data_IF_706112696855
#
_entry.id   IF_706112696855
#
_cell.length_a   1.000
_cell.length_b   1.000
_cell.length_c   1.000
_cell.angle_alpha   90.00
_cell.angle_beta   90.00
_cell.angle_gamma   90.00
#
_symmetry.space_group_name_H-M   'P 1'
#
loop_
_entity.id
_entity.type
_entity.pdbx_description
1 polymer ?
#
# COMPACT_ATOMS: atom_id res chain seq x y z
N UNK A 1 24.30 55.81 -80.95
CA UNK A 1 22.69 55.56 -79.90
C UNK A 1 23.04 55.70 -78.91
N UNK A 2 22.95 56.76 -77.86
CA UNK A 2 22.92 56.77 -76.56
C UNK A 2 21.78 56.23 -76.09
N UNK A 3 22.61 55.30 -75.03
CA UNK A 3 21.57 54.18 -74.28
C UNK A 3 20.57 55.05 -73.48
N UNK A 4 19.28 55.85 -73.05
CA UNK A 4 18.21 56.50 -72.48
C UNK A 4 18.61 55.79 -70.92
N UNK A 5 19.14 56.50 -69.62
CA UNK A 5 18.87 56.14 -68.59
C UNK A 5 17.57 56.18 -67.74
N UNK A 6 17.17 54.61 -67.36
CA UNK A 6 15.77 55.21 -66.65
C UNK A 6 16.03 55.23 -65.41
N UNK A 7 15.56 56.18 -64.75
CA UNK A 7 15.68 56.88 -63.24
C UNK A 7 14.86 56.20 -62.54
N UNK A 8 13.57 55.75 -62.90
CA UNK A 8 12.52 54.90 -62.21
C UNK A 8 13.23 53.40 -61.54
N UNK A 9 13.89 53.05 -62.92
CA UNK A 9 14.25 51.82 -62.86
C UNK A 9 15.35 51.74 -61.85
N UNK A 10 16.50 52.99 -62.01
CA UNK A 10 17.04 52.76 -60.62
C UNK A 10 17.03 53.17 -59.49
N UNK A 11 16.09 54.11 -59.02
CA UNK A 11 15.47 54.08 -57.57
C UNK A 11 14.91 53.25 -57.21
N UNK A 12 13.82 52.10 -57.96
CA UNK A 12 13.50 51.01 -57.39
C UNK A 12 14.38 50.02 -57.16
N UNK A 13 15.35 49.85 -57.84
CA UNK A 13 16.40 49.10 -57.72
C UNK A 13 17.39 49.21 -56.17
N UNK A 14 17.15 50.81 -56.28
CA UNK A 14 18.45 51.51 -55.04
C UNK A 14 16.91 51.30 -53.71
N UNK A 15 15.85 51.38 -53.74
CA UNK A 15 15.07 51.02 -52.75
C UNK A 15 14.80 49.89 -52.43
N UNK A 16 14.95 48.72 -53.19
CA UNK A 16 14.45 47.43 -53.03
C UNK A 16 16.20 47.01 -52.00
N UNK A 17 17.22 47.36 -52.30
CA UNK A 17 18.62 46.78 -51.82
C UNK A 17 18.44 47.86 -50.52
N UNK A 18 18.01 49.11 -50.32
CA UNK A 18 17.86 49.11 -48.76
C UNK A 18 16.50 48.51 -47.98
N UNK A 19 15.45 47.92 -48.48
CA UNK A 19 14.67 47.35 -47.80
C UNK A 19 15.65 45.74 -47.76
N UNK A 20 15.89 45.23 -48.51
CA UNK A 20 16.42 44.25 -47.98
C UNK A 20 18.07 43.85 -47.02
N UNK A 21 18.55 45.03 -47.01
CA UNK A 21 19.74 45.28 -46.09
C UNK A 21 19.05 45.42 -44.93
N UNK A 22 17.99 46.42 -44.80
CA UNK A 22 16.98 46.59 -43.35
C UNK A 22 16.60 45.14 -42.54
N UNK A 23 15.94 44.62 -43.55
CA UNK A 23 15.19 43.57 -43.14
C UNK A 23 16.21 42.36 -43.11
N UNK A 24 17.40 42.49 -43.75
CA UNK A 24 18.44 41.21 -42.92
C UNK A 24 18.89 41.97 -41.98
N UNK A 25 19.21 42.98 -41.67
CA UNK A 25 20.14 43.50 -40.48
C UNK A 25 19.12 43.22 -39.07
N UNK A 26 17.51 43.59 -39.13
CA UNK A 26 16.67 43.90 -38.63
C UNK A 26 16.90 41.81 -38.38
N UNK A 27 16.62 40.93 -39.32
CA UNK A 27 16.15 39.76 -38.62
C UNK A 27 17.59 39.05 -37.79
N UNK A 28 18.79 39.39 -38.16
CA UNK A 28 20.06 39.33 -37.68
C UNK A 28 19.74 39.52 -36.39
N UNK A 29 19.35 41.09 -35.95
CA UNK A 29 19.43 41.86 -34.41
C UNK A 29 18.39 40.91 -33.44
N UNK A 30 17.76 40.73 -33.76
CA UNK A 30 16.10 40.20 -33.27
C UNK A 30 16.58 38.22 -33.03
N UNK A 31 17.62 38.06 -33.84
CA UNK A 31 18.00 36.33 -33.86
C UNK A 31 19.00 36.04 -32.67
N UNK A 32 17.91 35.50 -31.53
CA UNK A 32 19.33 34.89 -30.48
C UNK A 32 19.60 33.66 -30.88
N UNK A 33 20.93 33.41 -31.00
CA UNK A 33 21.21 32.13 -31.84
C UNK A 33 20.96 31.11 -30.55
N UNK A 34 20.64 29.80 -30.74
CA UNK A 34 20.33 28.61 -29.11
C UNK A 34 21.89 28.85 -28.62
N UNK A 35 21.29 28.85 -27.68
CA UNK A 35 22.29 29.15 -26.79
C UNK A 35 23.48 27.76 -26.50
N UNK A 36 23.09 26.64 -26.74
CA UNK A 36 23.58 25.41 -26.97
C UNK A 36 23.61 24.59 -28.09
N UNK A 37 24.44 23.97 -29.17
CA UNK A 37 24.24 23.39 -30.19
C UNK A 37 23.83 21.77 -30.20
N UNK A 38 22.99 21.27 -30.79
CA UNK A 38 22.41 20.06 -30.80
C UNK A 38 23.42 18.93 -30.15
N UNK A 39 23.28 18.35 -29.11
CA UNK A 39 22.19 17.60 -28.33
C UNK A 39 22.27 18.64 -27.15
N UNK A 40 22.61 19.63 -26.95
CA UNK A 40 22.90 20.93 -25.46
C UNK A 40 21.29 21.68 -25.85
N UNK A 41 20.79 21.09 -24.53
CA UNK A 41 19.69 21.91 -23.94
C UNK A 41 18.46 21.06 -24.64
N UNK A 42 18.79 19.66 -25.04
CA UNK A 42 17.93 18.78 -24.88
C UNK A 42 17.71 18.38 -23.61
N UNK A 43 15.85 18.64 -23.48
CA UNK A 43 15.33 18.20 -22.13
C UNK A 43 15.55 16.64 -21.76
N UNK A 44 15.95 16.12 -20.35
CA UNK A 44 16.61 14.86 -20.28
C UNK A 44 15.33 13.80 -21.41
N UNK A 45 16.24 13.21 -21.48
CA UNK A 45 15.39 11.96 -22.59
C UNK A 45 14.27 11.41 -21.76
N UNK A 46 13.08 11.47 -22.21
CA UNK A 46 12.08 11.22 -21.58
C UNK A 46 12.28 9.92 -20.76
N UNK A 47 11.61 9.42 -19.74
CA UNK A 47 11.96 8.13 -19.02
C UNK A 47 11.51 6.92 -19.30
N UNK A 48 12.27 6.65 -20.41
CA UNK A 48 11.90 5.44 -21.58
C UNK A 48 12.81 5.11 -22.71
N UNK A 49 13.60 5.85 -22.70
CA UNK A 49 14.17 6.18 -24.26
C UNK A 49 15.58 6.18 -23.94
N UNK A 50 16.31 5.28 -23.16
CA UNK A 50 17.91 4.81 -22.44
C UNK A 50 18.08 3.85 -21.63
N UNK A 51 19.17 3.70 -22.15
CA UNK A 51 19.69 2.02 -21.32
C UNK A 51 20.37 2.79 -19.79
N UNK A 52 20.49 4.24 -19.63
CA UNK A 52 20.88 5.08 -18.22
C UNK A 52 19.74 4.56 -17.60
N UNK A 53 19.97 4.21 -16.53
CA UNK A 53 18.95 4.75 -14.95
C UNK A 53 18.73 6.38 -15.12
N UNK A 54 17.55 6.95 -15.29
CA UNK A 54 16.85 8.11 -15.41
C UNK A 54 16.41 8.25 -14.21
N UNK A 55 16.31 9.18 -13.40
CA UNK A 55 15.87 9.62 -11.98
C UNK A 55 14.88 11.19 -12.70
N UNK A 56 13.55 10.91 -12.00
CA UNK A 56 12.87 12.26 -12.37
C UNK A 56 12.41 12.92 -10.31
N UNK A 57 12.46 14.13 -10.42
CA UNK A 57 13.29 14.63 -9.18
C UNK A 57 11.23 15.48 -8.87
N UNK A 58 10.87 14.76 -7.72
CA UNK A 58 9.29 15.21 -7.68
C UNK A 58 8.64 13.88 -7.79
N UNK A 59 7.30 14.32 -7.82
CA UNK A 59 6.02 13.42 -7.29
C UNK A 59 6.27 13.32 -9.18
N UNK A 60 5.18 11.78 -9.24
CA UNK A 60 4.40 11.11 -10.13
C UNK A 60 2.96 11.59 -9.93
N UNK A 61 2.32 12.04 -10.43
CA UNK A 61 1.10 12.71 -10.15
C UNK A 61 -0.23 11.37 -10.98
N UNK A 62 -1.38 11.21 -10.45
CA UNK A 62 -2.70 10.55 -11.30
C UNK A 62 -3.56 11.36 -10.65
N UNK A 63 -4.18 11.75 -11.63
CA UNK A 63 -5.20 12.59 -11.66
C UNK A 63 -5.72 13.89 -10.72
N UNK A 64 -6.35 14.63 -11.63
CA UNK A 64 -6.50 15.72 -11.38
C UNK A 64 -5.81 16.83 -11.78
N UNK A 65 -6.80 17.82 -12.07
CA UNK A 65 -6.34 19.72 -12.24
C UNK A 65 -6.89 20.51 -11.19
N UNK A 66 -7.04 21.57 -10.77
CA UNK A 66 -5.34 22.36 -10.77
C UNK A 66 -4.55 22.76 -9.69
N UNK A 67 -3.75 22.30 -9.30
CA UNK A 67 -2.87 22.68 -7.98
C UNK A 67 -2.31 21.49 -7.70
N UNK A 68 -2.34 20.40 -7.42
CA UNK A 68 -1.70 19.12 -6.90
C UNK A 68 -2.46 17.69 -7.73
N UNK A 69 -1.67 16.24 -7.90
CA UNK A 69 -2.45 15.75 -7.58
C UNK A 69 -3.78 14.74 -7.06
N UNK A 70 -4.52 14.51 -7.00
CA UNK A 70 -5.50 13.55 -6.04
C UNK A 70 -4.77 12.07 -5.36
N UNK A 71 -4.09 11.93 -6.13
CA UNK A 71 -3.15 11.18 -5.49
C UNK A 71 -1.72 10.53 -6.40
N UNK A 72 -0.51 10.77 -5.60
CA UNK A 72 0.94 10.61 -5.72
C UNK A 72 1.51 9.72 -5.36
N UNK A 73 2.64 8.79 -6.40
CA UNK A 73 3.76 8.65 -6.01
C UNK A 73 4.88 9.54 -5.66
N UNK A 74 5.54 9.35 -4.03
CA UNK A 74 6.47 9.95 -3.71
C UNK A 74 7.25 9.10 -3.12
N UNK A 75 9.37 9.92 -3.44
CA UNK A 75 10.05 9.24 -2.75
C UNK A 75 10.53 10.05 -1.72
N UNK A 76 10.49 9.58 -0.34
CA UNK A 76 10.82 10.33 0.89
C UNK A 76 11.82 10.16 1.38
N UNK A 77 12.79 10.22 1.55
CA UNK A 77 14.04 9.78 2.35
C UNK A 77 14.15 8.61 2.20
N UNK A 78 14.42 8.10 0.58
CA UNK A 78 14.61 7.05 0.25
C UNK A 78 13.15 5.82 0.58
N UNK A 79 11.94 6.08 0.61
CA UNK A 79 10.56 5.22 1.20
C UNK A 79 9.98 5.47 0.09
N UNK A 80 9.52 4.27 -0.79
CA UNK A 80 7.91 4.78 -2.01
C UNK A 80 6.81 4.97 -0.88
N UNK A 81 6.06 5.84 -1.42
CA UNK A 81 5.14 6.36 -0.65
C UNK A 81 3.89 6.33 -1.33
N UNK A 82 2.69 6.17 -1.59
CA UNK A 82 1.51 6.21 -1.89
C UNK A 82 0.60 7.34 -1.13
N UNK A 83 0.52 8.68 -1.73
CA UNK A 83 -0.07 9.54 -0.65
C UNK A 83 -1.71 9.73 -1.98
N UNK A 84 -2.51 10.63 -0.48
CA UNK A 84 -3.73 11.20 -1.35
C UNK A 84 -4.06 13.02 -0.87
N UNK A 85 -4.39 13.67 -2.01
CA UNK A 85 -4.93 14.76 -1.51
C UNK A 85 -6.35 15.23 -0.40
N UNK A 86 -7.10 13.78 -0.63
CA UNK A 86 -8.59 13.42 0.35
C UNK A 86 -8.87 12.88 0.54
N UNK A 87 -8.64 12.09 1.79
CA UNK A 87 -7.75 13.22 3.03
C UNK A 87 -6.31 13.15 2.20
N UNK A 88 -5.84 14.22 3.25
CA UNK A 88 -4.59 14.38 2.67
C UNK A 88 -3.72 13.47 3.60
N UNK A 89 -2.53 12.80 2.96
CA UNK A 89 -1.89 12.03 3.70
C UNK A 89 -1.15 10.86 2.98
N UNK A 90 -0.40 10.27 3.64
CA UNK A 90 0.51 8.87 3.10
C UNK A 90 -0.76 7.81 3.31
N UNK A 91 -1.07 7.05 2.60
CA UNK A 91 -1.86 6.09 2.56
C UNK A 91 -0.98 4.04 2.69
N UNK A 92 -0.40 4.41 1.58
CA UNK A 92 1.28 3.07 1.87
C UNK A 92 2.48 3.51 1.88
N UNK A 93 3.44 2.83 2.40
CA UNK A 93 4.54 2.78 2.55
C UNK A 93 5.59 1.74 2.39
N UNK A 94 6.30 1.61 1.36
CA UNK A 94 7.19 0.88 1.84
C UNK A 94 8.73 1.51 1.73
N UNK A 95 9.03 0.60 3.09
CA UNK A 95 10.36 1.35 3.56
C UNK A 95 11.50 0.97 2.80
N UNK A 96 13.18 1.17 2.84
CA UNK A 96 14.40 0.50 2.32
C UNK A 96 14.41 -1.28 3.00
N UNK A 97 13.88 -1.12 4.56
CA UNK A 97 14.46 -2.44 4.97
C UNK A 97 13.06 -3.52 4.55
N UNK A 98 12.09 -3.22 3.35
CA UNK A 98 11.13 -3.92 3.09
C UNK A 98 9.56 -3.84 3.68
N UNK A 99 9.91 -3.08 4.69
CA UNK A 99 8.52 -2.58 5.61
C UNK A 99 7.87 -2.44 5.09
N UNK A 100 6.38 -2.85 4.83
CA UNK A 100 4.95 -2.14 4.39
C UNK A 100 4.51 -1.17 5.81
N UNK A 101 4.07 -0.45 5.29
CA UNK A 101 3.21 0.45 6.16
C UNK A 101 1.67 0.49 5.59
N UNK A 102 0.53 0.36 5.99
CA UNK A 102 -0.42 1.14 5.90
C UNK A 102 -1.55 2.25 6.82
N UNK A 103 -1.55 2.83 6.50
CA UNK A 103 -1.90 4.36 7.51
C UNK A 103 -0.92 4.86 8.05
N UNK A 104 0.73 4.24 8.14
CA UNK A 104 1.45 4.89 9.15
C UNK A 104 2.53 5.28 7.70
N UNK A 105 3.36 6.17 8.37
CA UNK A 105 4.72 6.20 7.67
C UNK A 105 5.83 5.64 8.13
N UNK A 106 5.74 5.48 9.30
CA UNK A 106 7.20 4.60 10.02
C UNK A 106 6.90 2.85 10.54
N UNK A 107 6.34 2.39 9.61
CA UNK A 107 6.27 0.56 9.64
C UNK A 107 7.60 0.31 10.78
N UNK A 108 7.34 -0.26 11.92
CA UNK A 108 8.46 -0.93 12.75
C UNK A 108 8.72 -2.72 12.84
N UNK A 109 7.80 -3.14 11.75
CA UNK A 109 7.67 -4.09 11.50
C UNK A 109 7.35 -4.77 9.96
N UNK A 110 7.63 -5.93 9.16
CA UNK A 110 7.62 -6.66 8.11
C UNK A 110 6.22 -5.95 7.17
N UNK A 111 4.87 -6.00 8.02
CA UNK A 111 3.62 -5.29 7.98
C UNK A 111 3.24 -4.06 9.17
N UNK A 112 2.88 -2.80 9.10
CA UNK A 112 1.66 -2.18 9.97
C UNK A 112 1.14 -1.46 9.20
N UNK A 113 -0.14 -2.19 9.93
CA UNK A 113 -1.48 -0.99 9.65
C UNK A 113 -1.71 -0.56 10.72
N UNK A 114 -2.02 0.65 10.71
CA UNK A 114 -2.90 1.75 11.67
C UNK A 114 -4.28 1.76 11.02
N UNK A 115 -5.27 1.35 11.72
CA UNK A 115 -6.49 1.22 11.97
C UNK A 115 -7.21 -0.22 12.35
N UNK A 116 -8.81 -0.01 12.25
CA UNK A 116 -9.27 -1.54 12.20
C UNK A 116 -9.35 -2.80 10.93
N UNK A 117 -8.94 -3.55 10.93
CA UNK A 117 -8.43 -4.62 9.86
C UNK A 117 -10.29 -5.54 9.26
N UNK A 118 -10.85 -5.26 8.27
CA UNK A 118 -11.80 -6.26 8.08
C UNK A 118 -11.35 -6.94 7.55
N UNK A 119 -11.78 -8.36 8.09
CA UNK A 119 -11.19 -9.48 7.05
C UNK A 119 -12.66 -9.88 6.89
N UNK A 120 -12.56 -9.94 5.07
CA UNK A 120 -14.03 -10.54 4.65
C UNK A 120 -14.21 -11.50 3.98
N UNK A 121 -14.42 -13.22 4.10
CA UNK A 121 -14.41 -14.26 3.53
C UNK A 121 -15.53 -14.81 3.68
N UNK A 122 -16.16 -15.91 2.73
CA UNK A 122 -17.22 -17.03 3.61
C UNK A 122 -16.81 -17.66 4.54
N UNK A 123 -15.54 -17.94 4.72
CA UNK A 123 -15.02 -18.74 5.74
C UNK A 123 -13.80 -17.82 6.01
N UNK A 124 -13.56 -16.51 6.76
CA UNK A 124 -12.59 -15.91 7.57
C UNK A 124 -11.67 -16.67 7.98
N UNK A 125 -10.02 -16.27 7.89
CA UNK A 125 -9.41 -17.09 8.62
C UNK A 125 -8.02 -16.17 8.95
N UNK A 126 -7.71 -16.58 9.88
CA UNK A 126 -5.97 -15.76 10.65
C UNK A 126 -4.74 -16.98 10.84
N UNK A 127 -4.01 -17.40 10.27
CA UNK A 127 -3.03 -18.40 10.41
C UNK A 127 -1.69 -17.65 11.55
N UNK A 128 -1.14 -18.23 12.14
CA UNK A 128 -0.05 -17.85 12.81
C UNK A 128 1.21 -19.26 12.45
N UNK A 129 2.02 -18.76 11.56
CA UNK A 129 2.90 -20.37 11.43
C UNK A 129 4.09 -20.04 11.98
N UNK A 130 4.61 -21.14 12.83
CA UNK A 130 6.00 -21.06 13.91
C UNK A 130 6.53 -21.80 12.47
N UNK A 131 7.56 -20.82 11.78
CA UNK A 131 8.77 -21.42 10.59
C UNK A 131 9.47 -22.05 11.16
N UNK A 132 9.89 -22.60 12.43
CA UNK A 132 11.15 -23.59 12.89
C UNK A 132 10.02 -24.42 13.88
N UNK A 133 8.94 -24.59 13.73
CA UNK A 133 8.65 -25.99 14.90
C UNK A 133 8.78 -27.62 13.84
N UNK A 134 8.47 -28.77 14.70
CA UNK A 134 8.71 -29.88 13.94
C UNK A 134 7.31 -30.13 13.09
N UNK A 135 6.89 -30.97 12.38
CA UNK A 135 6.15 -31.18 11.23
C UNK A 135 5.04 -31.28 12.23
N UNK A 136 3.54 -30.57 11.55
CA UNK A 136 2.77 -30.34 11.92
C UNK A 136 2.55 -29.46 13.59
N UNK A 137 3.23 -29.18 14.21
CA UNK A 137 2.96 -28.70 15.24
C UNK A 137 3.30 -27.25 14.87
N UNK A 138 3.58 -26.32 14.32
CA UNK A 138 3.58 -25.07 14.12
C UNK A 138 2.77 -24.09 14.14
N UNK A 139 1.57 -25.07 14.02
CA UNK A 139 0.01 -23.55 12.79
C UNK A 139 -0.87 -23.72 13.88
N UNK A 140 -0.89 -22.37 13.86
CA UNK A 140 -2.42 -22.16 14.80
C UNK A 140 -3.58 -21.23 14.10
N UNK A 141 -4.74 -21.88 14.09
CA UNK A 141 -5.69 -20.86 13.36
C UNK A 141 -7.12 -20.64 14.30
N UNK A 142 -7.07 -19.03 13.63
CA UNK A 142 -8.61 -18.38 14.47
C UNK A 142 -9.23 -18.45 12.35
N UNK A 143 -10.66 -19.01 12.78
CA UNK A 143 -11.30 -19.29 11.73
C UNK A 143 -12.82 -19.15 12.14
N UNK A 144 -13.64 -17.99 11.07
CA UNK A 144 -15.26 -18.53 11.21
C UNK A 144 -15.74 -19.13 10.23
N UNK A 145 -16.84 -19.51 10.41
CA UNK A 145 -17.33 -20.88 9.37
C UNK A 145 -19.01 -20.70 9.51
N UNK A 146 -19.70 -20.83 8.57
CA UNK A 146 -20.67 -20.69 7.44
C UNK A 146 -21.63 -21.02 8.94
N UNK A 147 -21.69 -21.79 9.81
CA UNK A 147 -22.50 -22.43 10.96
C UNK A 147 -22.36 -20.96 12.17
N UNK A 148 -22.01 -19.89 12.00
CA UNK A 148 -22.14 -19.01 13.03
C UNK A 148 -20.84 -19.31 14.39
N UNK A 149 -19.84 -20.24 14.10
CA UNK A 149 -18.58 -20.45 14.87
C UNK A 149 -17.50 -20.02 13.96
N UNK A 150 -17.22 -19.26 15.76
CA UNK A 150 -15.62 -18.79 15.68
C UNK A 150 -15.06 -19.99 16.58
N UNK A 151 -13.76 -20.48 15.73
CA UNK A 151 -13.19 -21.29 16.28
C UNK A 151 -11.41 -21.19 16.07
N UNK A 152 -10.78 -21.98 17.58
CA UNK A 152 -9.25 -21.70 17.40
C UNK A 152 -8.76 -23.16 17.92
N UNK A 153 -7.94 -23.54 16.58
CA UNK A 153 -7.56 -24.40 16.16
C UNK A 153 -6.04 -24.78 16.18
N UNK A 154 -4.90 -25.82 15.75
CA UNK A 154 -3.92 -26.43 15.88
C UNK A 154 -4.29 -27.22 14.46
N UNK A 155 -3.36 -26.80 13.09
CA UNK A 155 -3.48 -27.23 11.66
C UNK A 155 -2.50 -27.90 11.59
N UNK A 156 -2.87 -28.93 10.78
CA UNK A 156 -1.10 -29.23 10.48
C UNK A 156 -0.40 -28.44 9.07
N UNK A 157 0.54 -28.93 8.84
CA UNK A 157 1.22 -27.95 7.71
C UNK A 157 1.26 -28.24 6.66
N UNK A 158 -0.05 -29.09 5.75
CA UNK A 158 -0.93 -28.95 4.59
C UNK A 158 -2.05 -28.28 5.02
N UNK A 159 -2.39 -28.15 5.68
CA UNK A 159 -3.44 -27.08 5.63
C UNK A 159 -5.01 -27.94 5.45
N UNK A 160 -5.00 -29.29 5.71
CA UNK A 160 -5.76 -30.17 5.36
C UNK A 160 -6.31 -30.77 6.60
N UNK A 161 -5.93 -30.90 7.85
CA UNK A 161 -6.27 -31.93 8.80
C UNK A 161 -5.93 -30.53 10.27
N UNK A 162 -7.02 -30.58 11.07
CA UNK A 162 -7.06 -29.81 12.16
C UNK A 162 -7.61 -30.29 13.77
N UNK A 163 -7.33 -29.77 14.51
CA UNK A 163 -7.76 -29.94 15.84
C UNK A 163 -8.63 -28.94 16.62
N UNK A 164 -9.43 -28.83 16.87
CA UNK A 164 -9.63 -27.64 18.03
C UNK A 164 -10.22 -27.41 19.26
N UNK A 165 -9.86 -26.53 20.04
CA UNK A 165 -9.16 -26.62 20.93
C UNK A 165 -10.13 -25.74 21.85
N UNK A 166 -10.64 -24.44 21.14
CA UNK A 166 -12.07 -23.50 21.93
C UNK A 166 -12.63 -23.25 20.46
N UNK A 167 -14.34 -23.44 21.06
CA UNK A 167 -15.05 -23.14 20.26
C UNK A 167 -16.00 -21.80 21.08
N UNK A 168 -16.68 -21.13 20.35
CA UNK A 168 -17.79 -19.80 20.43
C UNK A 168 -18.88 -20.16 19.33
N UNK A 169 -20.28 -20.28 19.49
CA UNK A 169 -20.97 -20.39 18.67
C UNK A 169 -22.12 -19.63 19.22
N UNK A 170 -22.42 -18.90 18.02
CA UNK A 170 -23.39 -17.56 17.62
C UNK A 170 -24.95 -18.69 17.79
N UNK A 171 -26.23 -18.08 18.46
CA UNK A 171 -27.49 -18.30 18.12
C UNK A 171 -27.97 -17.28 16.80
N UNK A 172 -29.11 -17.02 17.19
CA UNK A 172 -29.72 -15.68 16.33
C UNK A 172 -28.92 -14.64 16.39
N UNK A 173 -28.65 -13.29 15.64
CA UNK A 173 -27.85 -12.53 16.01
C UNK A 173 -26.99 -12.12 16.54
N UNK A 174 -26.70 -11.40 17.62
CA UNK A 174 -25.60 -11.71 18.19
C UNK A 174 -25.18 -12.01 19.90
N UNK A 175 -26.21 -13.17 20.27
CA UNK A 175 -26.02 -14.04 20.84
C UNK A 175 -25.70 -15.06 21.33
N UNK A 176 -24.80 -15.42 22.11
CA UNK A 176 -23.90 -16.75 22.07
C UNK A 176 -24.59 -17.79 22.46
N UNK A 177 -24.12 -19.19 21.92
CA UNK A 177 -25.36 -20.15 22.20
C UNK A 177 -24.25 -20.85 23.47
N UNK A 178 -23.08 -20.99 22.85
CA UNK A 178 -22.31 -21.89 24.16
C UNK A 178 -20.42 -21.81 23.77
N UNK A 179 -19.40 -21.44 24.91
CA UNK A 179 -18.10 -21.85 24.31
C UNK A 179 -17.56 -23.25 25.01
N UNK A 180 -17.30 -23.66 24.21
CA UNK A 180 -16.55 -25.19 24.22
C UNK A 180 -14.95 -25.22 24.37
N UNK A 181 -14.78 -26.33 24.54
CA UNK A 181 -13.66 -26.68 24.95
C UNK A 181 -13.22 -28.56 24.40
N UNK A 182 -13.28 -28.54 23.11
CA UNK A 182 -13.35 -29.91 22.99
C UNK A 182 -12.63 -30.75 23.22
N UNK A 183 -11.41 -30.53 23.11
CA UNK A 183 -9.63 -31.25 23.27
C UNK A 183 -9.24 -30.31 24.27
N UNK A 184 -8.31 -30.82 24.73
CA UNK A 184 -7.42 -30.67 26.22
C UNK A 184 -8.26 -30.34 27.38
N UNK A 185 -7.92 -30.36 28.55
CA UNK A 185 -8.11 -29.63 29.49
C UNK A 185 -7.91 -28.27 30.02
N UNK A 186 -9.23 -27.85 30.81
CA UNK A 186 -9.10 -26.51 31.25
C UNK A 186 -8.38 -26.13 32.74
N UNK A 187 -7.35 -25.75 33.00
CA UNK A 187 -6.81 -25.24 34.41
C UNK A 187 -7.15 -23.72 34.20
N UNK A 188 -7.77 -23.56 35.06
CA UNK A 188 -7.89 -22.18 36.66
C UNK A 188 -6.74 -22.02 37.26
N UNK A 189 -5.58 -21.00 37.81
CA UNK A 189 -4.87 -21.21 38.21
C UNK A 189 -3.94 -21.85 38.37
N UNK A 190 -3.26 -22.97 37.40
CA UNK A 190 -3.00 -23.58 37.55
C UNK A 190 -1.84 -24.07 35.97
N UNK A 191 -1.32 -24.49 35.92
CA UNK A 191 0.09 -24.67 34.93
C UNK A 191 -0.30 -26.01 34.21
N UNK A 192 -0.97 -27.20 35.83
CA UNK A 192 -0.67 -28.02 35.64
C UNK A 192 -2.36 -29.04 35.66
N UNK A 193 -3.31 -28.78 34.72
CA UNK A 193 -4.51 -29.38 34.81
C UNK A 193 -4.25 -30.89 35.36
N UNK A 194 -4.81 -31.49 35.82
CA UNK A 194 -4.81 -32.97 35.69
C UNK A 194 -6.07 -33.35 34.78
N UNK A 195 -5.03 -34.73 33.98
CA UNK A 195 -5.23 -35.26 32.88
C UNK A 195 -6.36 -36.19 32.85
N UNK A 196 -7.03 -36.39 34.35
CA UNK A 196 -8.15 -37.19 34.40
C UNK A 196 -9.16 -36.10 34.80
N UNK A 197 -8.86 -34.86 34.82
CA UNK A 197 -10.25 -34.28 34.89
C UNK A 197 -10.47 -33.09 33.61
N UNK A 198 -11.67 -32.86 33.51
CA UNK A 198 -11.45 -31.69 32.07
C UNK A 198 -11.55 -30.49 33.03
N UNK A 199 -11.22 -29.80 34.20
CA UNK A 199 -11.58 -28.73 34.85
C UNK A 199 -10.09 -28.96 35.80
N UNK A 200 -9.38 -28.49 35.77
CA UNK A 200 -8.53 -28.31 37.38
C UNK A 200 -8.47 -26.92 37.92
N UNK A 201 -8.96 -26.61 39.14
CA UNK A 201 -8.75 -25.08 39.58
C UNK A 201 -7.73 -25.39 41.25
N UNK A 202 -6.78 -24.58 41.58
CA UNK A 202 -5.83 -24.20 41.66
C UNK A 202 -5.90 -22.71 42.59
N UNK A 203 -5.25 -22.45 43.94
CA UNK A 203 -5.71 -21.20 44.32
C UNK A 203 -6.80 -20.83 44.69
N UNK A 204 -8.15 -21.17 44.43
CA UNK A 204 -9.32 -20.75 44.69
C UNK A 204 -10.60 -21.63 44.82
N UNK A 205 -11.54 -22.07 45.32
CA UNK A 205 -12.19 -23.03 44.92
C UNK A 205 -13.23 -22.97 43.97
N UNK A 206 -14.09 -24.18 44.01
CA UNK A 206 -15.07 -23.71 42.56
C UNK A 206 -16.73 -23.06 43.56
N UNK A 207 -17.16 -21.71 43.29
CA UNK A 207 -18.25 -21.48 42.71
C UNK A 207 -19.15 -21.83 42.11
N UNK A 208 -20.68 -22.84 42.62
CA UNK A 208 -21.43 -23.62 41.09
C UNK A 208 -22.58 -23.07 42.14
N UNK A 209 -23.07 -21.62 41.27
CA UNK A 209 -24.25 -21.21 41.97
C UNK A 209 -25.76 -21.53 40.55
N UNK A 210 -26.37 -21.76 41.07
CA UNK A 210 -27.35 -22.32 40.24
C UNK A 210 -28.67 -21.57 40.98
N UNK A 211 -29.16 -20.66 39.65
CA UNK A 211 -30.48 -19.68 39.97
C UNK A 211 -31.55 -20.58 39.64
N UNK A 212 -31.93 -21.72 38.93
CA UNK A 212 -33.30 -22.13 38.82
C UNK A 212 -33.17 -23.40 40.01
N UNK A 213 -34.17 -23.52 40.52
CA UNK A 213 -34.82 -23.95 41.78
C UNK A 213 -34.33 -25.79 41.30
N UNK A 214 -34.00 -26.32 41.87
CA UNK A 214 -33.18 -28.01 41.80
C UNK A 214 -35.10 -28.53 41.88
N UNK A 215 -34.73 -29.23 40.57
CA UNK A 215 -35.42 -30.39 40.62
C UNK A 215 -35.59 -31.27 42.28
N UNK A 216 -36.41 -31.50 42.71
CA UNK A 216 -36.99 -32.05 43.97
C UNK A 216 -35.88 -33.59 43.82
#
# INVERSE_FOLDING_TARGET
MRKKINFNAISLIISILVICFTVSSYVFAVWQEPTAGPPGNNILPPINVSSTGQNKLGDFGIGGGSGQPVYWLSNYYGTLRFNSASPAGTRLVIGQDGNVGIGTTGPTMALTVAGQQLITSTAPELDWNKSNASANEGRWRIEGDTAKIMSFRAVNDAINDSTEWMRATRSSGITMSSVTFPNGNVGIGTASPDSNYRLTVAGGGVKAENSSAQPA
#
